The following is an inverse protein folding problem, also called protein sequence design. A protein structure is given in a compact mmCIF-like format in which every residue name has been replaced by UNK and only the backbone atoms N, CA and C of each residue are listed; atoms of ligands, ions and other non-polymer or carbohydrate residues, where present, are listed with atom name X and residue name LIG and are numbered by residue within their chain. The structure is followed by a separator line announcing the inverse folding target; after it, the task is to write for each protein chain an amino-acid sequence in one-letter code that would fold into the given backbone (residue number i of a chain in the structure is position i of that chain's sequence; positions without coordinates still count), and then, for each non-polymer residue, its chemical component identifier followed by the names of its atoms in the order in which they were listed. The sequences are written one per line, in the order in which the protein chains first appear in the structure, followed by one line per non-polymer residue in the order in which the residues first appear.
data_IF_380924522014
#
_entry.id   IF_380924522014
#
_cell.length_a   1.000
_cell.length_b   1.000
_cell.length_c   1.000
_cell.angle_alpha   90.00
_cell.angle_beta   90.00
_cell.angle_gamma   90.00
#
_symmetry.space_group_name_H-M   'P 1'
#
loop_
_entity.id
_entity.type
_entity.pdbx_description
1 polymer ?
#
# COMPACT_ATOMS: atom_id res chain seq x y z
N UNK A 1 -18.89 -14.86 55.05
CA UNK A 1 -18.42 -16.10 55.03
C UNK A 1 -17.06 -16.44 54.25
N UNK A 2 -16.72 -16.78 54.95
CA UNK A 2 -14.98 -17.00 54.20
C UNK A 2 -15.04 -18.59 53.80
N UNK A 3 -14.54 -19.16 52.79
CA UNK A 3 -14.37 -20.49 52.97
C UNK A 3 -12.95 -20.50 52.18
N UNK A 4 -11.87 -21.24 52.50
CA UNK A 4 -10.29 -21.68 51.74
C UNK A 4 -10.28 -22.30 50.32
N UNK A 5 -8.87 -22.08 50.14
CA UNK A 5 -8.71 -23.13 48.97
C UNK A 5 -8.39 -24.38 49.41
N UNK A 6 -7.92 -25.66 49.03
CA UNK A 6 -6.80 -26.27 48.82
C UNK A 6 -6.18 -26.02 47.41
N UNK A 7 -5.23 -26.47 47.53
CA UNK A 7 -4.24 -26.79 46.48
C UNK A 7 -3.98 -28.04 46.70
N UNK A 8 -3.54 -29.19 45.76
CA UNK A 8 -2.60 -30.32 45.88
C UNK A 8 -2.98 -30.65 44.51
N UNK A 9 -1.08 -30.97 44.16
CA UNK A 9 -0.66 -31.77 43.03
C UNK A 9 -0.78 -33.21 43.44
N UNK A 10 -0.99 -33.82 41.82
CA UNK A 10 -0.32 -34.82 41.98
C UNK A 10 -0.89 -35.87 40.91
N UNK A 11 -0.12 -36.56 39.73
CA UNK A 11 0.24 -37.37 38.58
C UNK A 11 -1.00 -37.60 38.02
N UNK A 12 -0.46 -38.18 36.76
CA UNK A 12 -0.80 -39.00 35.95
C UNK A 12 -0.20 -38.60 34.32
N UNK A 13 1.22 -39.29 34.25
CA UNK A 13 1.55 -39.42 32.52
C UNK A 13 1.35 -40.29 31.68
N UNK A 14 0.53 -40.01 30.89
CA UNK A 14 0.07 -41.06 29.77
C UNK A 14 0.77 -40.42 28.00
N UNK A 15 0.82 -41.31 27.00
CA UNK A 15 1.78 -41.49 26.29
C UNK A 15 1.77 -40.25 24.91
N UNK A 16 2.74 -39.67 24.93
CA UNK A 16 2.89 -38.72 23.91
C UNK A 16 2.81 -39.45 22.47
N UNK A 17 1.62 -39.39 21.81
CA UNK A 17 1.22 -39.48 19.95
C UNK A 17 1.44 -38.28 19.55
N UNK A 18 2.67 -37.74 19.05
CA UNK A 18 2.38 -36.82 18.06
C UNK A 18 3.13 -37.07 17.03
N UNK A 19 1.50 -37.23 15.94
CA UNK A 19 1.55 -37.32 14.79
C UNK A 19 1.59 -35.43 14.25
N UNK A 20 2.77 -34.89 13.82
CA UNK A 20 2.92 -33.98 13.15
C UNK A 20 2.77 -33.99 11.74
N UNK A 21 1.94 -33.74 11.06
CA UNK A 21 1.84 -33.49 9.50
C UNK A 21 2.61 -32.45 9.03
N UNK A 22 3.19 -32.65 7.97
CA UNK A 22 3.83 -31.60 7.44
C UNK A 22 3.67 -30.53 7.41
N UNK A 23 4.01 -29.27 7.77
CA UNK A 23 3.61 -27.81 7.68
C UNK A 23 4.49 -27.47 6.29
N UNK A 24 3.74 -26.70 5.65
CA UNK A 24 4.05 -26.42 3.94
C UNK A 24 5.40 -25.39 4.25
N UNK A 25 6.62 -26.20 3.61
CA UNK A 25 7.76 -25.50 3.69
C UNK A 25 7.64 -24.03 2.91
N UNK A 26 7.65 -23.42 3.61
CA UNK A 26 7.91 -21.65 3.40
C UNK A 26 9.35 -22.01 2.49
N UNK A 27 9.56 -21.48 1.16
CA UNK A 27 10.21 -21.39 0.57
C UNK A 27 11.84 -20.22 0.76
N UNK A 28 13.12 -20.83 1.30
CA UNK A 28 13.49 -19.62 1.60
C UNK A 28 13.94 -18.71 0.84
N UNK A 29 13.32 -17.63 1.27
CA UNK A 29 14.14 -16.30 -0.14
C UNK A 29 15.87 -16.63 -0.66
N UNK A 30 15.96 -16.37 -1.67
CA UNK A 30 17.32 -16.38 -2.02
C UNK A 30 17.90 -15.83 -1.30
N UNK A 31 19.11 -16.77 -1.35
CA UNK A 31 20.24 -16.01 -0.29
C UNK A 31 20.98 -15.12 -1.28
N UNK A 32 20.94 -13.87 -0.86
CA UNK A 32 22.29 -13.14 -1.26
C UNK A 32 23.23 -13.46 -1.13
N UNK A 33 24.06 -13.87 -2.19
CA UNK A 33 25.14 -14.00 -2.01
C UNK A 33 26.17 -13.01 -2.26
N UNK A 34 26.17 -12.36 -0.99
CA UNK A 34 27.22 -11.33 -0.67
C UNK A 34 28.95 -12.07 -1.27
N UNK A 35 29.27 -11.34 -1.94
CA UNK A 35 30.88 -11.69 -2.61
C UNK A 35 31.29 -10.86 -2.00
N UNK A 36 32.67 -10.81 -0.76
CA UNK A 36 32.92 -10.28 -0.42
C UNK A 36 33.73 -9.17 -1.57
N UNK A 37 33.57 -8.29 -1.59
CA UNK A 37 33.61 -7.00 -2.90
C UNK A 37 34.61 -6.08 -1.79
N UNK A 38 36.68 -6.12 -1.83
CA UNK A 38 37.13 -5.57 -1.63
C UNK A 38 37.09 -4.39 -1.74
N UNK A 39 36.53 -3.66 -0.18
CA UNK A 39 36.02 -2.31 -0.02
C UNK A 39 37.33 -2.02 -0.26
N UNK A 40 37.39 -0.71 -1.14
CA UNK A 40 38.11 0.36 -1.18
C UNK A 40 38.55 1.13 -0.12
N UNK A 41 40.15 1.93 0.28
CA UNK A 41 40.29 2.56 0.97
C UNK A 41 38.96 4.04 1.24
N UNK A 42 38.57 4.14 -0.02
CA UNK A 42 37.08 5.42 -0.30
C UNK A 42 36.11 4.94 1.00
N UNK A 43 35.56 3.15 0.55
CA UNK A 43 34.22 2.91 0.91
C UNK A 43 34.84 2.31 2.57
N UNK A 44 35.80 2.69 2.78
CA UNK A 44 36.25 2.50 4.43
C UNK A 44 36.24 3.81 5.22
N UNK A 45 36.57 4.79 4.53
CA UNK A 45 36.55 6.16 4.84
C UNK A 45 34.71 6.40 5.10
N UNK A 46 34.39 6.01 4.18
CA UNK A 46 32.63 6.73 4.45
C UNK A 46 32.27 6.11 5.31
N UNK A 47 32.62 4.57 5.29
CA UNK A 47 31.89 3.66 6.51
C UNK A 47 32.22 4.47 7.47
N UNK A 48 33.40 4.76 8.25
CA UNK A 48 33.81 5.25 9.12
C UNK A 48 33.14 6.64 9.51
N UNK A 49 32.72 7.06 8.40
CA UNK A 49 31.93 8.77 8.34
C UNK A 49 30.92 8.81 8.72
N UNK A 50 30.27 7.35 8.67
CA UNK A 50 28.21 7.34 8.37
C UNK A 50 27.95 6.47 9.53
N UNK A 51 27.19 6.94 10.33
CA UNK A 51 27.18 6.19 11.21
C UNK A 51 25.57 5.65 10.83
N UNK A 52 25.38 4.32 11.23
CA UNK A 52 24.52 2.95 10.60
C UNK A 52 22.85 3.70 11.24
N UNK A 53 22.70 4.45 12.19
CA UNK A 53 20.84 4.93 12.58
C UNK A 53 21.01 6.61 11.56
N UNK A 54 21.89 6.72 10.78
CA UNK A 54 21.74 8.06 10.13
C UNK A 54 20.60 8.07 9.54
N UNK A 55 19.49 8.78 9.16
CA UNK A 55 18.49 8.74 7.65
C UNK A 55 19.20 8.75 6.46
N UNK A 56 18.77 7.44 5.60
CA UNK A 56 19.01 7.82 4.40
C UNK A 56 19.82 9.29 3.60
N UNK A 57 18.60 10.22 4.28
CA UNK A 57 18.93 11.94 3.65
C UNK A 57 20.00 12.11 4.11
N UNK A 58 20.76 11.93 5.43
CA UNK A 58 21.50 12.50 6.39
C UNK A 58 23.06 11.85 5.60
N UNK A 59 23.04 10.72 5.28
CA UNK A 59 23.82 9.52 4.54
C UNK A 59 23.94 10.97 3.56
N UNK A 60 23.42 10.23 2.62
CA UNK A 60 23.46 11.12 1.37
C UNK A 60 24.49 12.72 1.19
N UNK A 61 23.66 13.27 2.61
CA UNK A 61 24.50 14.81 2.37
C UNK A 61 26.00 14.69 3.16
N UNK A 62 26.14 13.95 4.43
CA UNK A 62 27.50 13.32 4.49
C UNK A 62 28.63 13.10 3.63
N UNK A 63 27.80 12.54 2.46
CA UNK A 63 28.80 11.21 1.67
C UNK A 63 28.81 12.45 0.54
N UNK A 64 28.43 12.92 -0.21
CA UNK A 64 28.32 14.48 -0.98
C UNK A 64 29.24 15.34 -0.13
N UNK A 65 29.23 15.82 0.81
CA UNK A 65 30.24 16.41 1.14
C UNK A 65 31.55 16.42 1.62
N UNK A 66 31.68 14.93 2.16
CA UNK A 66 32.98 13.93 2.06
C UNK A 66 33.98 13.55 0.42
N UNK A 67 32.72 14.09 -0.05
CA UNK A 67 33.36 13.63 -1.64
C UNK A 67 33.93 14.55 -2.16
N UNK A 68 33.00 16.16 -2.01
CA UNK A 68 33.20 17.18 -2.72
C UNK A 68 35.16 17.52 -1.79
N UNK A 69 34.49 17.12 -0.44
CA UNK A 69 35.65 17.76 0.22
C UNK A 69 37.54 17.13 -0.04
N UNK A 70 37.19 15.44 -0.48
CA UNK A 70 37.99 14.84 -1.12
C UNK A 70 38.69 14.83 -2.42
N UNK A 71 37.70 15.43 -2.86
CA UNK A 71 38.45 15.41 -4.63
C UNK A 71 38.93 16.68 -4.65
N UNK A 72 38.76 18.07 -3.57
CA UNK A 72 39.20 19.40 -4.05
C UNK A 72 40.18 18.94 -2.70
N UNK A 73 40.64 18.02 -2.18
CA UNK A 73 42.34 17.69 -1.50
C UNK A 73 43.16 17.16 -2.58
N UNK A 74 42.43 16.84 -3.46
CA UNK A 74 43.80 15.53 -4.59
C UNK A 74 43.70 16.66 -5.69
N UNK A 75 42.51 17.88 -5.75
CA UNK A 75 43.16 18.44 -6.94
C UNK A 75 43.89 19.91 -6.08
N UNK A 76 44.15 19.94 -5.11
CA UNK A 76 45.59 20.62 -4.76
C UNK A 76 46.33 20.07 -4.28
N UNK A 77 46.61 18.99 -3.97
CA UNK A 77 47.89 18.20 -4.47
C UNK A 77 48.23 18.24 -5.94
N UNK A 78 47.42 17.91 -7.06
CA UNK A 78 47.71 18.13 -8.00
C UNK A 78 48.33 19.38 -8.50
N UNK A 79 47.65 20.17 -8.12
CA UNK A 79 47.69 21.88 -8.09
C UNK A 79 49.69 22.40 -8.06
N UNK A 80 49.60 21.88 -6.34
CA UNK A 80 51.12 21.97 -6.09
C UNK A 80 51.77 20.95 -6.32
N UNK A 81 51.81 19.77 -6.83
CA UNK A 81 52.57 19.24 -7.74
C UNK A 81 53.24 20.31 -9.21
N UNK A 82 52.34 20.53 -9.97
CA UNK A 82 52.11 20.95 -11.38
C UNK A 82 52.98 22.36 -10.57
N UNK A 83 52.85 23.06 -10.03
CA UNK A 83 53.71 24.13 -9.63
C UNK A 83 55.17 23.94 -9.16
N UNK A 84 55.14 23.18 -8.37
CA UNK A 84 56.67 22.62 -8.08
C UNK A 84 57.36 21.84 -9.49
N UNK A 85 56.66 21.29 -10.77
CA UNK A 85 57.17 21.18 -11.71
C UNK A 85 57.84 21.69 -12.83
N UNK A 86 56.55 23.13 -12.88
CA UNK A 86 57.33 23.99 -13.31
C UNK A 86 58.41 24.97 -12.83
N UNK A 87 59.03 24.81 -11.86
CA UNK A 87 60.03 25.44 -11.08
C UNK A 87 59.72 26.63 -10.10
N UNK A 88 58.09 27.26 -10.40
CA UNK A 88 57.85 28.37 -9.74
C UNK A 88 58.33 27.91 -8.59
N UNK A 89 58.07 28.92 -7.76
CA UNK A 89 58.64 29.80 -6.02
C UNK A 89 56.84 29.53 -5.82
N UNK A 90 56.02 28.98 -4.60
CA UNK A 90 54.47 29.38 -4.44
C UNK A 90 54.69 30.48 -4.04
N UNK A 91 53.79 31.42 -4.82
CA UNK A 91 53.52 32.85 -4.16
C UNK A 91 52.69 32.74 -2.74
N UNK A 92 51.91 31.68 -2.22
CA UNK A 92 51.38 32.27 -0.94
C UNK A 92 51.45 30.53 -0.55
N UNK A 93 51.89 30.38 0.85
CA UNK A 93 51.72 29.08 1.45
C UNK A 93 50.05 28.41 2.07
N UNK A 94 49.26 29.71 1.89
CA UNK A 94 47.72 29.29 1.55
C UNK A 94 47.41 27.87 1.43
N UNK A 95 47.73 27.20 0.17
CA UNK A 95 47.44 26.14 -0.61
C UNK A 95 47.67 24.94 0.35
N UNK A 96 48.79 25.13 1.17
CA UNK A 96 49.22 24.00 1.88
C UNK A 96 48.63 24.12 3.56
N UNK A 97 47.97 25.44 4.22
CA UNK A 97 47.51 25.80 4.86
C UNK A 97 46.06 25.22 5.19
N UNK A 98 45.00 25.40 3.74
CA UNK A 98 44.20 24.37 3.16
C UNK A 98 43.73 23.35 3.22
N UNK A 99 45.30 21.99 2.92
CA UNK A 99 45.41 21.14 2.86
C UNK A 99 45.29 20.67 4.71
N UNK A 100 45.90 21.07 5.48
CA UNK A 100 46.27 20.89 6.47
C UNK A 100 45.16 21.32 7.41
N UNK A 101 44.12 22.10 6.97
CA UNK A 101 43.39 22.30 7.67
C UNK A 101 41.88 21.60 7.77
N UNK A 102 41.50 21.08 5.85
CA UNK A 102 40.43 19.79 6.06
C UNK A 102 41.04 19.02 6.47
N UNK A 103 41.94 18.20 6.36
CA UNK A 103 42.60 17.21 7.19
C UNK A 103 42.35 17.34 8.69
N UNK A 104 42.94 18.44 9.13
CA UNK A 104 42.79 18.26 11.14
C UNK A 104 41.01 18.44 10.90
N UNK A 105 40.02 19.06 10.09
CA UNK A 105 38.20 19.14 10.35
C UNK A 105 38.13 17.81 9.89
N UNK A 106 38.30 16.99 8.95
CA UNK A 106 38.20 15.40 8.80
C UNK A 106 38.44 14.38 9.90
N UNK A 107 40.00 14.97 10.37
CA UNK A 107 40.08 14.28 11.81
C UNK A 107 38.87 14.46 13.02
N UNK A 108 39.20 16.04 13.14
CA UNK A 108 38.08 16.35 14.14
C UNK A 108 36.89 15.53 13.80
N UNK A 109 35.65 15.75 12.46
CA UNK A 109 35.20 14.72 12.44
C UNK A 109 34.91 13.77 12.67
N UNK A 110 35.57 12.38 12.64
CA UNK A 110 35.79 11.33 12.37
C UNK A 110 35.93 11.13 14.28
N UNK A 111 36.30 11.55 15.15
CA UNK A 111 36.64 11.33 16.67
C UNK A 111 35.30 12.02 17.13
N UNK A 112 34.65 12.95 16.82
CA UNK A 112 33.63 13.63 17.43
C UNK A 112 32.22 13.68 17.14
N UNK A 113 32.38 12.85 15.76
CA UNK A 113 30.47 12.34 14.77
C UNK A 113 29.96 13.78 14.43
N UNK A 114 30.71 15.08 14.80
CA UNK A 114 29.77 16.54 14.81
C UNK A 114 29.98 16.76 13.41
N UNK A 115 28.42 16.49 12.27
CA UNK A 115 28.82 16.71 11.15
C UNK A 115 28.11 18.49 11.04
N UNK A 116 27.72 18.94 12.23
CA UNK A 116 27.09 20.20 11.62
C UNK A 116 28.40 21.08 11.99
N UNK A 117 29.28 20.90 12.89
CA UNK A 117 30.81 21.81 12.51
C UNK A 117 30.96 21.66 11.56
N UNK A 118 31.40 20.28 11.11
CA UNK A 118 32.53 19.45 10.09
C UNK A 118 31.78 20.49 9.04
N UNK A 119 30.18 20.27 9.02
CA UNK A 119 29.92 21.04 7.34
C UNK A 119 29.79 22.63 7.26
N UNK A 120 30.16 23.62 7.90
CA UNK A 120 29.81 24.84 8.85
C UNK A 120 31.46 24.94 8.21
N UNK A 121 32.25 24.34 8.73
CA UNK A 121 33.98 24.77 8.46
C UNK A 121 34.40 24.84 7.45
N UNK A 122 33.74 23.65 7.01
CA UNK A 122 34.37 22.65 5.30
C UNK A 122 34.14 23.70 4.20
N UNK A 123 33.09 24.13 4.27
CA UNK A 123 32.06 24.80 3.61
C UNK A 123 32.43 26.84 3.97
N UNK A 124 33.10 27.05 4.84
CA UNK A 124 33.62 28.16 5.02
C UNK A 124 35.34 28.09 4.65
N UNK A 125 35.83 26.49 4.23
CA UNK A 125 37.06 26.77 3.69
C UNK A 125 37.05 26.69 2.20
N UNK A 126 35.66 26.48 1.67
CA UNK A 126 35.66 26.17 0.23
C UNK A 126 35.48 27.61 -0.35
N UNK A 127 34.81 28.75 0.82
CA UNK A 127 34.43 30.02 0.54
C UNK A 127 35.59 30.68 0.61
N UNK A 128 35.88 31.22 1.76
CA UNK A 128 36.96 31.80 2.42
C UNK A 128 38.77 31.75 1.46
N UNK A 129 39.63 30.47 1.31
CA UNK A 129 40.68 30.11 0.99
C UNK A 129 40.69 30.56 -0.17
N UNK A 130 39.43 30.24 -1.68
CA UNK A 130 39.90 30.83 -2.90
C UNK A 130 40.15 32.29 -2.61
N UNK A 131 39.32 33.04 -2.11
CA UNK A 131 39.77 34.94 -2.29
C UNK A 131 41.14 35.10 -1.03
N UNK A 132 41.31 34.59 -0.07
CA UNK A 132 42.41 34.57 0.24
C UNK A 132 43.47 34.45 -0.38
N UNK A 133 43.98 33.43 -1.07
CA UNK A 133 44.45 32.82 -2.62
C UNK A 133 44.62 33.85 -3.18
N UNK A 134 43.81 34.38 -3.92
CA UNK A 134 43.77 35.68 -4.82
C UNK A 134 44.28 36.56 -4.59
N UNK A 135 43.51 37.41 -3.33
CA UNK A 135 44.28 38.56 -2.65
C UNK A 135 45.65 38.39 -2.13
N UNK A 136 46.12 36.87 -1.91
CA UNK A 136 47.63 36.83 -1.85
C UNK A 136 48.49 37.04 -3.00
N UNK A 137 48.23 36.59 -4.67
CA UNK A 137 49.02 36.74 -5.17
C UNK A 137 48.56 37.88 -6.24
N UNK A 138 47.39 38.13 -5.94
CA UNK A 138 47.73 40.14 -6.40
C UNK A 138 46.26 40.12 -7.14
N UNK A 139 45.91 39.45 -8.22
CA UNK A 139 44.58 40.12 -9.06
C UNK A 139 44.06 38.67 -9.45
N UNK A 140 42.83 38.73 -10.32
CA UNK A 140 42.36 37.69 -10.59
C UNK A 140 43.06 36.65 -11.91
N UNK A 141 43.81 37.88 -12.89
CA UNK A 141 44.52 37.26 -13.51
C UNK A 141 45.75 36.43 -13.04
N UNK A 142 46.19 37.01 -11.88
CA UNK A 142 47.39 36.64 -11.62
C UNK A 142 47.77 35.27 -11.03
N UNK A 143 46.21 35.23 -10.40
CA UNK A 143 46.00 34.12 -9.50
C UNK A 143 45.15 33.39 -10.27
N UNK A 144 44.97 33.29 -12.07
CA UNK A 144 44.33 32.30 -12.77
C UNK A 144 43.28 31.94 -12.24
N UNK A 145 42.26 32.87 -12.10
CA UNK A 145 40.99 32.39 -11.85
C UNK A 145 40.21 31.56 -10.45
N UNK A 146 41.42 30.78 -9.54
CA UNK A 146 41.50 30.21 -8.78
C UNK A 146 39.97 30.45 -7.35
N UNK A 147 39.70 31.93 -7.83
CA UNK A 147 38.08 32.24 -6.72
C UNK A 147 37.02 31.61 -7.88
N UNK A 148 37.12 31.03 -8.57
CA UNK A 148 35.90 30.58 -9.11
C UNK A 148 35.62 29.51 -8.28
N UNK A 149 36.82 28.27 -7.52
CA UNK A 149 36.16 27.12 -6.71
C UNK A 149 35.68 27.85 -5.30
N UNK A 150 35.58 29.00 -5.43
CA UNK A 150 34.71 29.48 -4.24
C UNK A 150 33.50 28.75 -4.07
N UNK A 151 32.85 28.79 -5.44
CA UNK A 151 31.16 28.39 -6.20
C UNK A 151 31.10 27.27 -5.48
N UNK A 152 31.97 26.26 -5.51
CA UNK A 152 31.83 24.89 -4.22
C UNK A 152 31.19 25.44 -3.28
N UNK A 153 31.38 26.51 -2.63
CA UNK A 153 30.86 26.62 -0.79
C UNK A 153 29.31 26.57 -1.73
N UNK A 154 28.49 27.70 -1.77
CA UNK A 154 27.04 27.98 -2.65
C UNK A 154 26.41 26.55 -2.97
N UNK A 155 27.18 25.89 -4.13
CA UNK A 155 26.81 24.60 -4.06
C UNK A 155 26.87 23.29 -3.05
N UNK A 156 27.99 23.36 -2.44
CA UNK A 156 27.73 22.34 -1.00
C UNK A 156 26.57 22.40 -0.33
N UNK A 157 26.19 23.78 0.01
CA UNK A 157 25.52 24.34 0.64
C UNK A 157 24.01 23.58 0.54
N UNK A 158 24.14 24.02 -0.96
CA UNK A 158 22.43 23.72 -1.72
C UNK A 158 22.47 22.26 -1.18
N UNK A 159 23.45 21.43 -1.40
CA UNK A 159 23.20 19.84 -1.02
C UNK A 159 22.95 19.51 0.12
N UNK A 160 23.64 20.60 1.08
CA UNK A 160 24.06 19.96 2.27
C UNK A 160 22.74 20.23 3.28
N UNK A 161 22.79 21.82 3.22
CA UNK A 161 21.39 22.33 3.54
C UNK A 161 19.85 22.61 3.24
N UNK A 162 19.92 22.18 2.17
CA UNK A 162 19.00 22.41 0.96
C UNK A 162 18.72 23.93 0.20
N UNK A 163 18.12 24.12 -0.69
CA UNK A 163 17.75 25.46 -1.37
C UNK A 163 17.67 26.98 -0.41
N UNK A 164 17.17 26.73 0.90
CA UNK A 164 16.75 27.99 1.71
C UNK A 164 17.98 28.28 1.89
N UNK A 165 18.68 27.39 2.85
CA UNK A 165 19.83 27.42 3.32
C UNK A 165 21.48 27.93 3.08
N UNK A 166 21.38 27.71 1.29
CA UNK A 166 22.07 28.15 0.57
C UNK A 166 22.73 29.51 0.11
N UNK A 167 21.44 30.50 0.17
CA UNK A 167 21.08 31.92 -0.43
C UNK A 167 22.25 32.55 0.78
N UNK A 168 22.24 32.36 1.80
CA UNK A 168 23.29 33.03 2.52
C UNK A 168 24.92 32.87 2.06
N UNK A 169 25.07 31.73 1.32
CA UNK A 169 26.36 31.18 0.81
C UNK A 169 26.60 32.19 -0.20
N UNK A 170 25.35 31.96 -1.10
CA UNK A 170 25.56 32.52 -2.50
C UNK A 170 25.63 34.30 -2.33
N UNK A 171 24.85 34.82 -1.45
CA UNK A 171 25.11 36.21 -1.22
C UNK A 171 26.31 36.47 -0.21
N UNK A 172 27.72 36.00 0.06
CA UNK A 172 28.31 35.79 0.51
C UNK A 172 29.65 35.76 -0.28
N UNK A 173 29.05 34.64 -1.03
CA UNK A 173 30.33 34.30 -2.03
C UNK A 173 30.16 35.71 -3.36
N UNK A 174 28.87 36.25 -3.48
CA UNK A 174 28.87 37.19 -4.62
C UNK A 174 29.57 38.45 -3.95
N UNK A 175 29.35 38.73 -3.06
CA UNK A 175 30.00 39.77 -1.98
C UNK A 175 31.22 39.93 -2.38
N UNK A 176 31.79 39.06 -1.38
CA UNK A 176 33.38 38.49 -1.74
C UNK A 176 34.22 38.58 -3.63
N UNK A 177 33.05 38.23 -4.58
CA UNK A 177 33.65 38.48 -5.52
C UNK A 177 33.52 39.87 -6.37
N UNK A 178 32.17 40.63 -5.98
CA UNK A 178 32.56 42.10 -6.03
C UNK A 178 33.49 43.13 -5.42
N UNK A 179 33.54 42.50 -4.54
CA UNK A 179 34.96 43.34 -3.62
C UNK A 179 36.10 42.68 -3.68
N UNK A 180 36.56 41.50 -4.93
CA UNK A 180 37.71 41.37 -5.30
C UNK A 180 37.99 41.56 -6.56
N UNK A 181 36.82 42.07 -7.27
CA UNK A 181 37.58 42.84 -8.66
C UNK A 181 37.30 43.91 -8.21
N UNK A 182 36.33 44.39 -7.58
CA UNK A 182 36.52 45.99 -7.06
C UNK A 182 38.26 46.19 -6.51
N UNK A 183 38.50 45.51 -5.82
CA UNK A 183 40.50 45.88 -5.23
C UNK A 183 41.20 45.39 -6.31
N UNK A 184 40.65 44.34 -7.43
CA UNK A 184 41.52 44.42 -8.79
C UNK A 184 41.70 45.59 -9.29
N UNK A 185 40.86 45.82 -9.28
CA UNK A 185 40.26 47.52 -10.48
C UNK A 185 41.70 48.80 -9.59
N UNK A 186 40.87 48.79 -8.27
CA UNK A 186 41.79 50.01 -7.54
C UNK A 186 43.41 50.05 -7.68
N UNK A 187 43.51 48.47 -7.37
CA UNK A 187 45.03 47.78 -7.55
C UNK A 187 46.05 47.88 -8.78
N UNK A 188 45.17 48.06 -9.96
CA UNK A 188 45.56 47.87 -11.15
C UNK A 188 47.06 48.69 -11.87
N UNK A 189 46.93 49.76 -11.35
CA UNK A 189 47.57 50.42 -11.58
C UNK A 189 49.75 50.78 -10.81
N UNK A 190 49.48 49.76 -10.13
CA UNK A 190 50.80 49.63 -8.85
C UNK A 190 51.80 47.78 -9.48
N UNK A 191 51.16 46.71 -10.38
CA UNK A 191 51.51 45.69 -10.06
C UNK A 191 52.60 45.31 -11.53
N UNK A 192 53.79 45.67 -11.37
CA UNK A 192 54.95 45.59 -12.28
C UNK A 192 55.32 44.04 -12.61
N UNK A 193 55.23 43.29 -11.87
CA UNK A 193 55.59 41.56 -11.24
C UNK A 193 54.50 41.11 -12.22
N UNK A 194 54.34 40.56 -13.13
CA UNK A 194 53.74 39.97 -13.83
C UNK A 194 54.13 38.68 -14.15
N UNK A 195 52.74 37.68 -13.52
CA UNK A 195 52.92 35.99 -13.63
C UNK A 195 53.30 35.72 -15.19
N UNK A 196 54.26 34.75 -15.72
CA UNK A 196 54.40 34.33 -17.16
C UNK A 196 52.76 34.20 -17.56
N UNK A 197 52.36 34.71 -19.51
CA UNK A 197 51.29 34.17 -19.40
C UNK A 197 50.82 32.67 -19.44
N UNK A 198 51.89 32.05 -19.56
CA UNK A 198 51.78 30.65 -20.12
C UNK A 198 51.38 30.12 -18.76
N UNK A 199 52.25 30.30 -17.64
CA UNK A 199 51.76 30.14 -16.47
C UNK A 199 50.21 30.22 -15.68
N UNK A 200 49.67 31.62 -16.28
CA UNK A 200 48.25 31.71 -16.15
C UNK A 200 47.59 31.14 -16.86
N UNK A 201 47.78 30.74 -18.53
CA UNK A 201 47.00 29.92 -18.58
C UNK A 201 46.97 28.07 -18.27
N UNK A 202 47.86 27.63 -17.86
CA UNK A 202 47.54 26.29 -17.47
C UNK A 202 46.97 26.66 -16.06
N UNK A 203 46.95 27.29 -15.56
CA UNK A 203 46.62 27.69 -13.84
C UNK A 203 45.39 27.87 -14.29
N UNK A 204 44.70 28.51 -15.25
CA UNK A 204 43.31 28.67 -15.25
C UNK A 204 42.60 27.83 -16.02
N UNK A 205 43.30 27.13 -16.94
CA UNK A 205 42.64 25.64 -17.41
C UNK A 205 42.22 24.49 -16.24
N UNK A 206 43.35 24.53 -15.72
CA UNK A 206 43.44 23.45 -14.22
C UNK A 206 42.19 24.24 -13.24
N UNK A 207 42.37 24.97 -12.70
CA UNK A 207 41.43 25.74 -11.76
C UNK A 207 39.94 25.02 -11.96
N UNK A 208 39.57 25.39 -13.55
CA UNK A 208 38.37 25.52 -14.21
C UNK A 208 38.19 24.47 -14.65
N UNK A 209 39.09 23.23 -14.90
CA UNK A 209 39.01 21.77 -15.03
C UNK A 209 38.26 20.99 -13.82
N UNK A 210 39.52 21.63 -12.89
CA UNK A 210 39.18 20.90 -11.30
C UNK A 210 37.74 21.21 -10.92
N UNK A 211 37.48 22.35 -10.95
CA UNK A 211 35.94 22.85 -10.36
C UNK A 211 34.74 22.12 -11.47
N UNK A 212 34.63 22.48 -12.68
CA UNK A 212 33.63 21.38 -13.56
C UNK A 212 33.97 19.96 -13.21
N UNK A 213 35.61 19.57 -13.20
CA UNK A 213 35.10 18.00 -12.83
C UNK A 213 34.27 17.62 -11.29
N UNK A 214 34.76 18.37 -10.69
CA UNK A 214 34.16 18.35 -9.04
C UNK A 214 32.24 18.63 -9.04
N UNK A 215 31.91 19.28 -9.61
CA UNK A 215 30.61 19.56 -9.76
C UNK A 215 29.52 18.79 -10.58
N UNK A 216 30.64 17.92 -11.81
CA UNK A 216 30.09 16.91 -12.56
C UNK A 216 30.01 15.83 -11.65
N UNK A 217 30.90 15.42 -11.15
CA UNK A 217 30.60 14.30 -10.25
C UNK A 217 30.49 14.27 -8.98
N UNK A 218 30.17 15.52 -8.10
CA UNK A 218 28.91 15.97 -7.51
C UNK A 218 27.64 16.00 -7.65
N UNK A 219 27.26 16.58 -8.93
CA UNK A 219 25.72 16.17 -9.33
C UNK A 219 25.47 14.85 -10.05
N UNK A 220 26.04 14.21 -10.66
CA UNK A 220 26.28 12.94 -11.07
C UNK A 220 26.05 12.25 -9.99
N UNK A 221 26.51 11.82 -9.05
CA UNK A 221 26.43 11.13 -7.80
C UNK A 221 24.70 11.46 -7.12
N UNK A 222 24.44 12.69 -7.05
CA UNK A 222 23.33 13.56 -6.37
C UNK A 222 22.16 12.87 -7.51
N UNK A 223 22.38 12.70 -8.66
CA UNK A 223 21.24 12.58 -9.65
C UNK A 223 20.58 11.14 -9.42
N UNK A 224 22.34 10.36 -9.33
CA UNK A 224 22.05 8.90 -9.07
C UNK A 224 21.75 8.42 -8.00
N UNK A 225 21.78 8.75 -6.84
CA UNK A 225 21.01 9.06 -5.51
C UNK A 225 19.52 8.84 -5.69
N UNK A 226 19.11 10.38 -6.27
CA UNK A 226 17.53 10.66 -5.97
C UNK A 226 16.76 9.46 -7.33
N UNK A 227 17.28 8.87 -8.02
CA UNK A 227 16.36 7.93 -9.07
C UNK A 227 16.24 6.85 -8.25
N UNK A 228 17.38 6.57 -7.33
CA UNK A 228 17.14 5.01 -6.83
C UNK A 228 16.05 5.54 -5.20
N UNK A 229 16.34 6.58 -4.83
CA UNK A 229 15.38 7.12 -4.00
C UNK A 229 13.47 6.63 -4.31
N UNK A 230 13.79 7.56 -5.29
CA UNK A 230 12.35 7.79 -6.30
C UNK A 230 12.11 6.09 -6.50
N UNK A 231 12.35 5.37 -7.11
CA UNK A 231 12.43 4.22 -7.56
C UNK A 231 11.96 3.26 -6.30
N UNK A 232 12.31 3.32 -5.23
CA UNK A 232 12.57 2.63 -4.38
C UNK A 232 11.09 3.13 -3.45
N UNK A 233 10.59 4.45 -3.32
CA UNK A 233 9.45 5.11 -3.04
C UNK A 233 8.57 4.75 -3.90
N UNK A 234 8.51 4.37 -5.13
CA UNK A 234 7.67 4.01 -6.28
C UNK A 234 6.95 2.44 -5.54
N UNK A 235 7.90 1.62 -5.26
CA UNK A 235 8.20 0.18 -4.98
C UNK A 235 6.85 0.48 -3.69
N UNK A 236 7.10 0.87 -2.81
CA UNK A 236 6.90 1.04 -1.62
C UNK A 236 5.21 1.44 -1.67
N UNK A 237 4.99 2.69 -2.68
CA UNK A 237 3.63 2.65 -3.06
C UNK A 237 3.00 1.75 -3.65
N UNK A 238 3.69 0.64 -4.73
CA UNK A 238 3.06 -0.35 -5.24
C UNK A 238 2.51 -1.04 -4.40
N UNK A 239 3.58 -1.46 -3.56
CA UNK A 239 3.07 -2.28 -2.19
C UNK A 239 1.50 -1.87 -1.50
N UNK A 240 1.61 -1.24 -1.13
CA UNK A 240 0.51 -0.67 -0.33
C UNK A 240 -0.42 -0.45 -1.05
N UNK A 241 -0.59 -0.19 -2.32
CA UNK A 241 -1.96 -0.43 -3.20
C UNK A 241 -2.32 -1.68 -3.47
N UNK A 242 -1.35 -2.71 -3.52
CA UNK A 242 -1.59 -4.06 -3.57
C UNK A 242 -2.36 -4.68 -2.75
N UNK A 243 -1.79 -4.16 -1.35
CA UNK A 243 -1.87 -4.80 -0.05
C UNK A 243 -3.57 -4.52 -0.10
N UNK A 244 -3.98 -2.76 -0.42
CA UNK A 244 -5.14 -2.67 -0.02
C UNK A 244 -5.95 -2.90 -0.91
N UNK A 245 -5.85 -3.18 -1.83
CA UNK A 245 -7.05 -3.78 -3.19
C UNK A 245 -7.25 -5.41 -2.92
N UNK A 246 -5.98 -6.29 -2.37
CA UNK A 246 -6.61 -7.51 -1.22
C UNK A 246 -7.16 -7.58 -0.41
N UNK A 247 -7.01 -6.00 0.39
CA UNK A 247 -7.90 -6.20 1.68
C UNK A 247 -9.38 -5.58 1.29
N UNK A 248 -9.52 -4.72 0.45
CA UNK A 248 -10.56 -4.36 0.18
C UNK A 248 -11.46 -5.40 -1.00
N UNK A 249 -11.03 -6.18 -1.51
CA UNK A 249 -11.13 -7.71 -1.99
C UNK A 249 -11.79 -8.57 -1.01
N UNK A 250 -11.39 -9.01 -0.16
CA UNK A 250 -11.64 -9.65 1.26
C UNK A 250 -12.75 -8.87 1.98
N UNK A 251 -12.84 -7.92 2.00
CA UNK A 251 -13.99 -6.90 2.92
C UNK A 251 -15.05 -7.38 2.03
N UNK A 252 -15.20 -7.21 0.71
CA UNK A 252 -16.18 -7.10 -0.23
C UNK A 252 -16.94 -8.27 -0.66
N UNK A 253 -16.01 -9.47 -0.38
CA UNK A 253 -16.77 -10.72 -0.12
C UNK A 253 -17.20 -11.37 0.71
N UNK A 254 -17.18 -10.21 1.94
CA UNK A 254 -17.73 -10.78 3.09
C UNK A 254 -19.18 -10.02 3.43
N UNK A 255 -19.16 -8.43 2.68
CA UNK A 255 -20.22 -7.69 3.23
C UNK A 255 -20.54 -7.22 1.66
N UNK A 256 -21.80 -6.73 1.58
CA UNK A 256 -22.20 -6.10 -0.26
C UNK A 256 -21.18 -4.63 0.09
N UNK A 257 -21.08 -4.20 -1.49
CA UNK A 257 -20.23 -3.26 -1.60
C UNK A 257 -20.13 -1.99 -0.55
N UNK A 258 -21.70 -1.07 -1.01
CA UNK A 258 -22.25 -0.48 -0.39
C UNK A 258 -22.46 -0.47 1.13
N UNK A 259 -22.20 -1.42 2.07
CA UNK A 259 -22.12 -1.74 3.07
C UNK A 259 -20.64 -1.41 3.80
N UNK A 260 -19.88 -2.76 2.93
CA UNK A 260 -18.53 -1.82 3.05
C UNK A 260 -17.97 -0.69 3.31
N UNK A 261 -18.63 -0.16 2.15
CA UNK A 261 -18.05 1.58 2.22
C UNK A 261 -18.36 2.38 2.97
N UNK A 262 -19.83 1.92 3.42
CA UNK A 262 -20.44 2.84 5.18
C UNK A 262 -19.37 2.70 6.21
N UNK A 263 -19.22 1.01 6.15
CA UNK A 263 -18.61 0.57 7.20
C UNK A 263 -16.95 1.30 7.22
N UNK A 264 -16.59 1.43 6.40
CA UNK A 264 -15.06 2.26 6.22
C UNK A 264 -15.42 3.77 6.28
N UNK A 265 -16.14 4.37 6.33
CA UNK A 265 -16.64 5.56 6.39
C UNK A 265 -17.49 6.11 8.19
N UNK A 266 -17.64 5.24 8.24
CA UNK A 266 -18.77 5.26 9.46
C UNK A 266 -18.91 4.60 10.80
N UNK A 267 -18.16 4.72 11.55
CA UNK A 267 -17.89 4.05 13.06
C UNK A 267 -18.90 3.69 13.37
N UNK A 268 -20.41 3.92 13.16
CA UNK A 268 -21.29 4.05 13.82
C UNK A 268 -22.54 2.60 13.47
N UNK A 269 -23.09 1.91 14.16
CA UNK A 269 -23.98 0.76 13.99
C UNK A 269 -24.77 0.86 12.49
N UNK A 270 -24.75 0.12 11.36
CA UNK A 270 -25.20 -0.11 10.21
C UNK A 270 -26.54 -0.82 10.54
N UNK A 271 -27.69 0.08 10.51
CA UNK A 271 -29.08 -0.68 10.71
C UNK A 271 -29.93 -0.17 9.74
N UNK A 272 -30.72 -0.72 8.72
CA UNK A 272 -31.55 0.31 7.82
C UNK A 272 -32.92 -0.72 7.57
N UNK A 273 -33.86 0.27 8.37
CA UNK A 273 -35.31 -0.41 7.76
C UNK A 273 -35.75 -0.60 6.55
N UNK A 274 -36.40 -1.65 6.10
CA UNK A 274 -37.06 -1.59 4.76
C UNK A 274 -38.55 -2.23 4.75
N UNK A 275 -39.41 -1.23 4.32
CA UNK A 275 -40.75 -1.21 4.46
C UNK A 275 -41.67 -2.37 3.48
N UNK A 276 -40.74 -3.08 2.73
CA UNK A 276 -40.78 -4.00 1.55
C UNK A 276 -39.62 -4.37 1.23
N UNK A 277 -39.43 -6.06 1.12
CA UNK A 277 -38.66 -6.78 0.98
C UNK A 277 -39.10 -8.04 0.68
N UNK A 278 -38.78 -8.75 -0.11
CA UNK A 278 -39.55 -10.14 -0.44
C UNK A 278 -38.01 -10.83 0.31
N UNK A 279 -38.31 -11.67 0.89
CA UNK A 279 -37.28 -12.94 1.56
C UNK A 279 -37.48 -14.25 0.98
N UNK A 280 -36.62 -15.07 0.27
CA UNK A 280 -36.42 -16.34 -0.59
C UNK A 280 -35.86 -16.88 0.78
N UNK A 281 -36.00 -18.53 1.12
CA UNK A 281 -35.65 -19.14 1.68
C UNK A 281 -35.47 -20.75 0.70
N UNK A 282 -34.02 -20.77 0.33
CA UNK A 282 -34.27 -22.87 0.02
C UNK A 282 -33.26 -23.15 0.24
N UNK A 283 -34.19 -24.74 0.42
CA UNK A 283 -33.29 -25.62 1.38
C UNK A 283 -33.18 -26.99 0.92
N UNK A 284 -31.94 -27.57 1.15
CA UNK A 284 -32.15 -28.96 0.03
C UNK A 284 -33.11 -30.26 1.07
N UNK A 285 -33.87 -30.55 0.24
CA UNK A 285 -34.57 -31.69 0.85
C UNK A 285 -33.88 -33.18 1.00
N UNK A 286 -34.26 -33.59 2.16
CA UNK A 286 -33.55 -34.76 2.97
C UNK A 286 -31.83 -34.73 3.01
N UNK A 287 -31.01 -33.13 3.10
CA UNK A 287 -30.06 -33.02 3.48
C UNK A 287 -28.85 -33.69 4.62
N UNK A 288 -29.78 -33.67 5.50
CA UNK A 288 -29.44 -34.83 6.59
C UNK A 288 -28.94 -36.01 5.93
N UNK A 289 -29.68 -36.81 5.19
CA UNK A 289 -29.87 -38.01 5.16
C UNK A 289 -28.99 -38.13 3.98
N UNK A 290 -28.66 -37.21 2.85
CA UNK A 290 -27.07 -37.69 2.07
C UNK A 290 -25.94 -36.85 2.99
N UNK A 291 -26.03 -35.88 4.10
CA UNK A 291 -24.66 -35.90 4.61
C UNK A 291 -24.61 -36.75 5.16
N UNK A 292 -25.15 -37.71 5.89
CA UNK A 292 -24.57 -39.42 6.50
C UNK A 292 -24.03 -40.30 5.60
N UNK A 293 -24.37 -39.99 4.10
CA UNK A 293 -23.36 -40.73 3.03
C UNK A 293 -22.16 -40.57 2.85
N UNK A 294 -22.08 -39.28 2.97
CA UNK A 294 -20.83 -39.04 2.80
C UNK A 294 -19.48 -38.23 3.41
N UNK A 295 -18.39 -38.01 2.74
CA UNK A 295 -17.41 -37.46 3.69
C UNK A 295 -17.46 -36.19 4.65
N UNK A 296 -17.34 -36.11 5.07
CA UNK A 296 -16.78 -34.36 6.07
C UNK A 296 -16.54 -33.33 4.59
N UNK A 297 -15.02 -33.87 3.63
CA UNK A 297 -14.93 -33.34 2.58
C UNK A 297 -15.82 -33.42 1.58
N UNK A 298 -16.58 -34.37 0.79
CA UNK A 298 -17.47 -34.58 0.14
C UNK A 298 -18.80 -33.56 0.37
N UNK A 299 -18.88 -33.27 1.45
CA UNK A 299 -20.71 -32.19 2.04
C UNK A 299 -19.70 -30.93 1.50
N UNK A 300 -18.61 -30.68 2.21
CA UNK A 300 -18.28 -29.30 1.86
C UNK A 300 -18.26 -29.02 0.37
N UNK A 301 -18.05 -30.03 -0.47
CA UNK A 301 -17.39 -29.69 -1.94
C UNK A 301 -18.90 -29.43 -2.18
N UNK A 302 -19.93 -30.51 -2.01
CA UNK A 302 -21.33 -30.69 -2.59
C UNK A 302 -21.88 -29.08 -2.09
N UNK A 303 -21.44 -28.84 -1.34
CA UNK A 303 -22.26 -27.56 -0.70
C UNK A 303 -21.89 -26.26 -1.51
N UNK A 304 -20.54 -26.21 -1.53
CA UNK A 304 -20.13 -24.89 -2.32
C UNK A 304 -20.28 -25.19 -4.20
N UNK A 305 -20.40 -26.60 -4.53
CA UNK A 305 -21.18 -26.74 -5.74
C UNK A 305 -22.38 -26.05 -5.76
N UNK A 306 -23.62 -26.20 -5.03
CA UNK A 306 -24.84 -25.81 -5.01
C UNK A 306 -24.68 -24.15 -4.91
N UNK A 307 -24.25 -24.04 -3.86
CA UNK A 307 -24.28 -22.78 -3.20
C UNK A 307 -23.71 -21.64 -4.56
N UNK A 308 -22.39 -22.23 -5.47
CA UNK A 308 -21.86 -21.10 -6.05
C UNK A 308 -23.06 -21.25 -7.09
N UNK A 309 -23.82 -22.19 -7.66
CA UNK A 309 -24.56 -21.91 -8.68
C UNK A 309 -25.92 -21.15 -8.02
N UNK A 310 -26.63 -21.57 -6.92
CA UNK A 310 -27.78 -20.36 -6.77
C UNK A 310 -27.04 -18.79 -6.65
N UNK A 311 -25.97 -18.77 -6.48
CA UNK A 311 -24.94 -16.82 -6.26
C UNK A 311 -24.80 -16.79 -7.93
N UNK A 312 -24.82 -17.53 -8.70
CA UNK A 312 -24.97 -17.19 -9.80
C UNK A 312 -26.36 -16.73 -10.45
N UNK A 313 -27.02 -17.43 -9.82
CA UNK A 313 -28.70 -17.08 -9.92
C UNK A 313 -29.32 -16.13 -9.81
N UNK A 314 -28.61 -15.92 -8.19
CA UNK A 314 -28.93 -14.61 -7.09
C UNK A 314 -28.59 -13.05 -8.52
N UNK A 315 -27.11 -13.52 -8.50
CA UNK A 315 -26.60 -12.24 -9.11
C UNK A 315 -27.44 -11.91 -10.80
N UNK A 316 -27.79 -13.06 -11.18
CA UNK A 316 -28.27 -12.61 -13.03
C UNK A 316 -29.79 -12.44 -12.90
N UNK A 317 -30.59 -12.99 -11.43
CA UNK A 317 -31.88 -12.31 -11.16
C UNK A 317 -31.46 -10.76 -10.55
N UNK A 318 -30.33 -10.20 -10.14
CA UNK A 318 -30.22 -9.01 -9.47
C UNK A 318 -30.77 -8.89 -8.09
N UNK A 319 -30.68 -10.33 -7.28
CA UNK A 319 -31.01 -10.53 -5.71
C UNK A 319 -29.96 -10.35 -5.12
N UNK A 320 -30.14 -9.88 -3.70
CA UNK A 320 -29.16 -9.94 -2.85
C UNK A 320 -28.77 -11.21 -1.97
N UNK A 321 -27.51 -12.41 -1.97
CA UNK A 321 -27.44 -13.11 -0.76
C UNK A 321 -27.41 -12.42 0.69
N UNK A 322 -28.07 -13.09 1.09
CA UNK A 322 -27.64 -12.68 2.54
C UNK A 322 -26.95 -13.54 3.80
N UNK A 323 -26.89 -14.87 3.50
CA UNK A 323 -26.60 -15.87 3.93
C UNK A 323 -26.51 -17.84 3.50
N UNK A 324 -26.19 -18.30 4.34
CA UNK A 324 -26.55 -19.81 4.29
C UNK A 324 -26.89 -20.16 5.85
N UNK A 325 -27.88 -21.00 6.31
CA UNK A 325 -28.20 -21.45 7.15
C UNK A 325 -28.14 -23.11 7.07
N UNK A 326 -27.28 -23.48 7.63
CA UNK A 326 -26.68 -25.44 7.30
C UNK A 326 -27.09 -25.17 5.36
N UNK A 327 -27.68 -25.95 5.37
CA UNK A 327 -28.31 -26.17 3.83
C UNK A 327 -29.15 -25.72 3.14
N UNK A 328 -29.57 -24.60 3.93
CA UNK A 328 -30.69 -23.50 3.49
C UNK A 328 -29.93 -22.31 3.02
N UNK A 329 -30.40 -21.98 1.94
CA UNK A 329 -30.05 -20.69 1.20
C UNK A 329 -30.81 -19.54 1.20
N UNK A 330 -30.44 -18.20 1.26
CA UNK A 330 -31.13 -16.88 1.79
C UNK A 330 -30.59 -15.88 0.99
N UNK A 331 -32.12 -15.72 -0.07
CA UNK A 331 -31.95 -14.60 -1.01
C UNK A 331 -32.74 -13.25 -0.56
N UNK A 332 -32.49 -12.18 -0.62
CA UNK A 332 -33.73 -11.07 -1.20
C UNK A 332 -33.93 -10.06 -2.18
N UNK A 333 -34.93 -9.89 -2.17
CA UNK A 333 -35.16 -8.60 -3.34
C UNK A 333 -35.81 -7.53 -2.57
N UNK A 334 -35.15 -5.96 -3.16
CA UNK A 334 -35.94 -4.98 -2.50
C UNK A 334 -34.77 -4.26 -1.55
N UNK A 335 -33.91 -4.50 -0.95
CA UNK A 335 -32.71 -3.92 -0.53
C UNK A 335 -32.30 -2.61 -1.42
N UNK A 336 -31.59 -2.77 -2.94
CA UNK A 336 -31.44 -1.78 -3.35
C UNK A 336 -32.61 -1.27 -4.29
N UNK A 337 -32.68 0.00 -4.05
CA UNK A 337 -34.22 1.05 -4.83
C UNK A 337 -34.05 1.07 -6.11
N UNK A 338 -33.31 0.26 -6.30
CA UNK A 338 -32.94 -0.12 -8.57
C UNK A 338 -34.08 -1.02 -9.23
N UNK A 339 -35.08 -1.72 -8.29
CA UNK A 339 -35.67 -2.85 -9.00
C UNK A 339 -36.80 -2.57 -8.70
N UNK A 340 -38.30 -2.02 -9.65
CA UNK A 340 -39.35 -2.26 -8.53
C UNK A 340 -40.08 -3.56 -9.11
N UNK A 341 -39.08 -4.55 -9.84
CA UNK A 341 -40.18 -6.21 -10.18
C UNK A 341 -39.20 -7.13 -9.40
N UNK A 342 -38.72 -7.30 -8.37
CA UNK A 342 -38.17 -8.07 -6.98
C UNK A 342 -38.41 -9.09 -6.91
N UNK A 343 -39.95 -8.63 -6.91
CA UNK A 343 -40.80 -9.73 -6.31
C UNK A 343 -41.09 -11.33 -7.06
N UNK A 344 -40.93 -10.25 -8.70
CA UNK A 344 -41.37 -11.27 -9.80
C UNK A 344 -40.05 -11.94 -10.21
N UNK A 345 -38.78 -11.40 -10.19
CA UNK A 345 -37.03 -11.98 -10.56
C UNK A 345 -37.14 -13.12 -9.41
N UNK A 346 -37.93 -12.96 -7.75
CA UNK A 346 -37.66 -14.02 -6.63
C UNK A 346 -37.93 -15.00 -7.03
N UNK A 347 -39.16 -15.16 -7.41
CA UNK A 347 -40.49 -15.79 -8.24
C UNK A 347 -39.76 -16.68 -9.68
N UNK A 348 -39.57 -15.81 -10.02
CA UNK A 348 -38.60 -16.31 -11.49
C UNK A 348 -37.13 -17.17 -11.37
N UNK A 349 -36.62 -16.42 -10.14
CA UNK A 349 -35.26 -17.54 -10.04
C UNK A 349 -35.69 -18.73 -9.31
N UNK A 350 -37.23 -18.66 -8.34
CA UNK A 350 -37.30 -20.05 -7.98
C UNK A 350 -38.03 -21.02 -8.55
N UNK A 351 -38.39 -20.44 -9.91
CA UNK A 351 -39.01 -21.74 -10.54
C UNK A 351 -37.57 -22.14 -11.17
N UNK A 352 -36.94 -21.43 -11.89
CA UNK A 352 -35.67 -21.76 -12.60
C UNK A 352 -34.85 -22.89 -11.32
N UNK A 353 -34.63 -22.52 -10.39
CA UNK A 353 -33.76 -23.30 -9.55
C UNK A 353 -34.38 -24.92 -8.89
N UNK A 354 -36.01 -25.02 -9.28
CA UNK A 354 -36.39 -25.97 -9.79
C UNK A 354 -36.30 -26.81 -10.38
N UNK A 355 -36.01 -25.70 -11.91
CA UNK A 355 -36.23 -26.57 -12.98
C UNK A 355 -34.57 -27.11 -12.94
N UNK A 356 -33.71 -26.51 -12.84
CA UNK A 356 -32.06 -26.99 -12.74
C UNK A 356 -32.02 -28.36 -11.69
N UNK A 357 -32.99 -27.91 -10.67
CA UNK A 357 -32.27 -29.54 -9.93
C UNK A 357 -33.23 -30.85 -10.46
N UNK A 358 -34.42 -30.40 -11.54
CA UNK A 358 -34.33 -31.13 -12.35
C UNK A 358 -33.81 -31.66 -13.17
N UNK A 359 -32.82 -30.74 -14.03
CA UNK A 359 -32.02 -31.15 -15.17
C UNK A 359 -30.97 -31.01 -15.47
N UNK A 360 -30.47 -30.60 -14.68
CA UNK A 360 -28.62 -30.08 -14.41
C UNK A 360 -28.21 -31.63 -13.96
N UNK A 361 -26.99 -32.13 -14.65
CA UNK A 361 -26.35 -34.09 -14.74
C UNK A 361 -26.03 -33.50 -12.88
N UNK A 362 -25.45 -32.08 -12.30
CA UNK A 362 -25.04 -32.57 -11.08
C UNK A 362 -26.28 -32.58 -10.14
N UNK A 363 -27.17 -32.05 -9.90
CA UNK A 363 -28.42 -32.06 -9.10
C UNK A 363 -28.73 -33.71 -9.59
N UNK A 364 -29.09 -33.75 -10.48
CA UNK A 364 -29.57 -35.15 -11.06
C UNK A 364 -28.67 -36.15 -10.26
N UNK A 365 -27.82 -36.40 -10.17
CA UNK A 365 -26.85 -37.21 -9.80
C UNK A 365 -26.88 -37.58 -8.22
N UNK A 366 -27.47 -36.77 -7.35
CA UNK A 366 -27.81 -36.39 -5.76
C UNK A 366 -29.55 -36.69 -5.74
N UNK A 367 -30.06 -36.55 -7.01
CA UNK A 367 -31.81 -36.60 -6.99
C UNK A 367 -32.19 -35.42 -6.16
N UNK A 368 -31.58 -34.00 -6.38
CA UNK A 368 -31.85 -33.07 -5.32
C UNK A 368 -33.08 -32.01 -5.55
N UNK A 369 -34.04 -31.51 -4.60
CA UNK A 369 -35.31 -31.05 -4.88
C UNK A 369 -35.08 -29.77 -3.69
N UNK A 370 -35.31 -29.35 -3.49
CA UNK A 370 -35.54 -27.99 -2.74
C UNK A 370 -37.17 -27.65 -2.64
N UNK A 371 -37.22 -27.44 -0.75
CA UNK A 371 -38.12 -26.41 0.14
C UNK A 371 -38.18 -25.17 -0.49
N UNK A 372 -38.97 -24.38 -0.98
CA UNK A 372 -38.34 -23.03 -1.17
C UNK A 372 -40.07 -22.31 -0.65
N UNK A 373 -39.51 -21.33 0.25
CA UNK A 373 -40.69 -20.33 0.83
C UNK A 373 -40.36 -18.78 0.52
N UNK A 374 -41.21 -18.38 0.19
CA UNK A 374 -40.83 -16.87 -0.19
C UNK A 374 -42.23 -15.92 0.45
N UNK A 375 -42.08 -14.57 1.68
CA UNK A 375 -42.42 -14.24 2.47
C UNK A 375 -42.07 -12.81 1.53
N UNK A 376 -43.26 -11.82 1.88
CA UNK A 376 -42.85 -10.47 1.42
C UNK A 376 -43.28 -9.12 2.35
N UNK A 377 -42.75 -8.39 3.08
CA UNK A 377 -43.10 -7.77 4.29
C UNK A 377 -41.73 -6.60 4.29
N UNK A 378 -42.01 -5.95 6.22
CA UNK A 378 -41.03 -5.19 5.89
C UNK A 378 -39.79 -5.94 6.92
N UNK A 379 -38.77 -5.52 6.64
CA UNK A 379 -37.57 -6.52 7.51
C UNK A 379 -36.59 -4.75 8.06
N UNK A 380 -35.59 -5.26 8.57
CA UNK A 380 -34.29 -4.63 8.73
C UNK A 380 -33.21 -5.58 8.57
N UNK A 381 -32.48 -4.51 8.15
CA UNK A 381 -31.16 -5.53 7.68
C UNK A 381 -29.81 -4.42 8.66
N UNK A 382 -28.64 -4.97 8.47
CA UNK A 382 -27.67 -4.59 9.16
C UNK A 382 -26.61 -5.12 9.33
N UNK A 383 -25.60 -4.57 10.25
CA UNK A 383 -24.08 -5.10 10.44
C UNK A 383 -23.67 -5.68 12.05
N UNK A 384 -23.32 -6.73 12.66
CA UNK A 384 -23.79 -6.89 13.72
C UNK A 384 -22.38 -7.59 14.50
N UNK A 385 -21.30 -7.45 15.07
CA UNK A 385 -20.47 -7.90 15.56
C UNK A 385 -19.98 -6.68 15.74
N UNK A 386 -18.48 -7.07 16.33
CA UNK A 386 -17.61 -6.18 16.65
C UNK A 386 -15.98 -6.52 15.92
N UNK A 387 -15.66 -7.91 16.36
CA UNK A 387 -14.54 -8.42 15.80
C UNK A 387 -15.12 -9.46 14.82
N UNK A 388 -16.35 -9.97 14.31
CA UNK A 388 -16.84 -10.30 13.07
C UNK A 388 -17.90 -10.38 12.67
N UNK A 389 -17.77 -9.15 11.82
CA UNK A 389 -18.95 -8.01 11.04
C UNK A 389 -19.94 -9.68 10.25
N UNK A 390 -21.47 -9.54 10.61
CA UNK A 390 -21.90 -10.25 9.85
C UNK A 390 -23.40 -9.05 9.57
N UNK A 391 -23.61 -8.74 8.14
CA UNK A 391 -24.57 -8.48 7.77
C UNK A 391 -25.87 -9.43 7.49
N UNK A 392 -26.69 -9.18 7.94
CA UNK A 392 -27.83 -10.33 8.39
C UNK A 392 -29.68 -9.29 8.27
N UNK A 393 -30.41 -9.83 7.69
CA UNK A 393 -31.52 -9.85 8.01
C UNK A 393 -32.74 -10.19 9.03
N UNK A 394 -33.38 -8.97 10.12
CA UNK A 394 -34.13 -9.35 10.60
C UNK A 394 -35.39 -9.35 10.34
N UNK A 395 -36.85 -8.90 11.33
CA UNK A 395 -38.45 -9.02 10.81
C UNK A 395 -39.05 -10.27 10.68
N UNK A 396 -40.66 -10.14 10.70
CA UNK A 396 -41.41 -10.73 10.81
C UNK A 396 -41.42 -11.77 9.63
N UNK A 397 -40.97 -10.89 8.94
CA UNK A 397 -41.51 -11.78 7.03
C UNK A 397 -40.05 -12.06 6.48
N UNK A 398 -39.18 -12.08 7.40
CA UNK A 398 -37.41 -13.35 7.45
C UNK A 398 -38.11 -14.80 8.12
N UNK A 399 -38.97 -14.36 9.14
CA UNK A 399 -39.08 -15.27 10.48
C UNK A 399 -40.58 -16.23 9.52
N UNK A 400 -41.18 -15.99 8.79
CA UNK A 400 -42.38 -16.62 7.66
C UNK A 400 -41.89 -16.90 6.70
N UNK A 401 -40.69 -16.53 6.04
CA UNK A 401 -40.33 -16.75 4.80
C UNK A 401 -39.66 -18.64 5.18
N UNK A 402 -39.08 -18.38 6.49
CA UNK A 402 -38.09 -19.72 6.86
C UNK A 402 -39.14 -20.54 7.34
N UNK A 403 -40.34 -20.49 7.67
CA UNK A 403 -41.31 -21.42 8.22
C UNK A 403 -42.01 -21.78 6.86
N UNK A 404 -42.36 -21.30 6.41
CA UNK A 404 -43.03 -21.23 4.89
C UNK A 404 -42.16 -22.67 4.47
N UNK A 405 -40.76 -22.36 4.35
CA UNK A 405 -39.84 -23.27 3.71
C UNK A 405 -39.80 -24.31 4.64
N UNK A 406 -39.51 -24.65 5.95
CA UNK A 406 -39.88 -25.95 6.73
C UNK A 406 -40.80 -26.81 6.14
N UNK A 407 -42.65 -25.86 6.00
CA UNK A 407 -43.34 -26.81 5.46
C UNK A 407 -43.65 -27.28 5.08
N UNK A 408 -42.96 -26.93 3.40
CA UNK A 408 -43.33 -26.63 1.84
C UNK A 408 -42.81 -28.29 1.89
N UNK A 409 -43.94 -28.99 0.77
CA UNK A 409 -43.51 -30.27 0.26
C UNK A 409 -42.17 -30.09 -0.24
N UNK A 410 -41.51 -31.14 -0.40
CA UNK A 410 -40.22 -31.63 -1.15
C UNK A 410 -40.61 -31.27 -2.65
N UNK A 411 -39.94 -30.27 -3.24
CA UNK A 411 -39.71 -29.71 -4.73
C UNK A 411 -41.05 -29.07 -5.15
N UNK A 412 -41.25 -28.25 -3.71
CA UNK A 412 -42.49 -26.93 -4.10
C UNK A 412 -41.82 -25.78 -3.67
N UNK A 413 -42.61 -24.53 -4.18
CA UNK A 413 -42.52 -23.41 -4.14
C UNK A 413 -43.49 -23.11 -3.04
N UNK A 414 -43.86 -22.35 -1.94
CA UNK A 414 -44.64 -21.97 -1.26
C UNK A 414 -44.68 -20.47 -0.95
N UNK A 415 -45.55 -19.41 -0.98
CA UNK A 415 -45.83 -18.14 -0.71
C UNK A 415 -46.59 -18.28 0.13
N UNK A 416 -45.86 -16.74 0.86
CA UNK A 416 -47.35 -15.37 1.82
C UNK A 416 -48.52 -15.51 0.87
N UNK A 417 -49.48 -14.95 1.53
CA UNK A 417 -50.77 -14.03 1.10
C UNK A 417 -50.18 -12.99 0.57
N UNK A 418 -48.93 -12.00 0.82
CA UNK A 418 -48.51 -10.77 0.21
C UNK A 418 -47.99 -11.01 -1.07
N UNK A 419 -46.80 -11.92 -1.20
CA UNK A 419 -46.18 -12.18 -2.12
C UNK A 419 -47.70 -12.69 -3.46
N UNK A 420 -48.25 -13.55 -2.57
CA UNK A 420 -49.52 -14.37 -3.78
C UNK A 420 -50.25 -13.06 -4.54
N UNK A 421 -50.23 -11.88 -3.93
CA UNK A 421 -51.53 -10.68 -4.09
C UNK A 421 -50.39 -10.30 -5.28
N UNK A 422 -49.09 -9.99 -5.11
CA UNK A 422 -48.39 -8.96 -5.90
C UNK A 422 -47.89 -10.12 -7.24
N UNK A 423 -47.95 -11.01 -7.22
CA UNK A 423 -47.54 -12.01 -7.99
C UNK A 423 -48.92 -12.88 -8.87
N UNK A 424 -50.49 -13.12 -8.48
CA UNK A 424 -51.14 -13.68 -8.54
C UNK A 424 -51.83 -12.87 -10.19
N UNK A 425 -51.68 -12.06 -10.69
CA UNK A 425 -51.98 -11.52 -12.64
C UNK A 425 -50.79 -12.22 -13.19
N UNK A 426 -50.13 -12.49 -13.01
CA UNK A 426 -48.73 -12.77 -13.57
C UNK A 426 -48.37 -14.67 -13.64
N UNK A 427 -48.34 -15.17 -12.55
CA UNK A 427 -47.93 -16.75 -11.73
C UNK A 427 -49.34 -17.29 -11.99
N UNK A 428 -49.17 -18.80 -12.41
CA UNK A 428 -50.17 -19.63 -11.56
C UNK A 428 -50.15 -19.92 -10.41
N UNK A 429 -50.96 -20.61 -9.69
CA UNK A 429 -50.75 -20.78 -8.08
C UNK A 429 -52.40 -21.83 -7.66
N UNK A 430 -51.76 -22.85 -7.03
CA UNK A 430 -52.64 -23.68 -6.72
C UNK A 430 -53.54 -23.45 -5.56
N UNK A 431 -54.89 -23.92 -5.28
CA UNK A 431 -55.75 -23.46 -4.11
C UNK A 431 -54.92 -23.38 -2.96
N UNK A 432 -55.19 -22.00 -2.43
CA UNK A 432 -54.54 -22.37 -0.63
C UNK A 432 -54.85 -23.08 0.23
N UNK A 433 -53.72 -23.50 0.99
CA UNK A 433 -53.58 -24.31 2.14
C UNK A 433 -53.16 -23.53 3.25
N UNK A 434 -54.17 -23.87 4.34
CA UNK A 434 -53.75 -23.05 5.71
C UNK A 434 -53.07 -24.02 6.43
N UNK A 435 -52.13 -23.40 6.97
CA UNK A 435 -50.86 -24.23 7.81
C UNK A 435 -51.13 -23.15 9.25
N UNK A 436 -50.06 -24.34 9.95
CA UNK A 436 -50.32 -24.05 11.12
C UNK A 436 -49.18 -23.23 12.23
N UNK A 437 -48.97 -22.21 12.25
CA UNK A 437 -47.72 -21.53 12.88
C UNK A 437 -47.41 -20.94 14.20
N UNK A 438 -46.48 -22.15 14.89
CA UNK A 438 -46.54 -21.60 16.11
C UNK A 438 -46.39 -20.60 16.30
N UNK A 439 -46.75 -19.81 17.45
CA UNK A 439 -47.25 -18.51 17.52
C UNK A 439 -47.88 -17.35 17.06
N UNK A 440 -48.37 -17.37 15.48
CA UNK A 440 -48.86 -16.87 14.88
C UNK A 440 -50.00 -17.50 14.32
N UNK A 441 -50.50 -18.66 14.75
CA UNK A 441 -51.64 -19.07 14.29
C UNK A 441 -52.19 -19.43 12.84
N UNK A 442 -53.10 -19.84 12.07
CA UNK A 442 -53.03 -20.66 10.67
C UNK A 442 -53.22 -19.21 9.99
N UNK A 443 -51.96 -19.58 8.89
CA UNK A 443 -51.93 -18.51 7.65
C UNK A 443 -51.80 -19.38 6.37
N UNK A 444 -52.70 -18.81 5.85
CA UNK A 444 -53.01 -19.30 4.35
C UNK A 444 -51.85 -19.00 3.20
N UNK A 445 -51.34 -20.12 2.76
CA UNK A 445 -49.98 -20.09 2.10
C UNK A 445 -50.50 -20.96 0.88
N UNK A 446 -49.56 -20.07 -0.93
CA UNK A 446 -50.40 -20.31 -2.17
C UNK A 446 -49.05 -21.63 -2.33
N UNK A 447 -49.07 -22.45 -3.07
CA UNK A 447 -47.88 -22.87 -3.89
C UNK A 447 -47.95 -22.48 -5.26
N UNK A 448 -46.92 -22.02 -5.92
CA UNK A 448 -46.64 -21.09 -7.24
C UNK A 448 -46.52 -22.47 -7.97
N UNK A 449 -47.41 -22.70 -9.20
CA UNK A 449 -46.78 -23.28 -9.93
C UNK A 449 -46.02 -23.51 -11.18
N UNK A 450 -46.24 -21.89 -11.71
CA UNK A 450 -45.27 -21.34 -12.63
C UNK A 450 -45.89 -20.29 -13.59
N UNK A 451 -45.39 -19.37 -14.45
CA UNK A 451 -45.34 -18.19 -15.02
C UNK A 451 -46.75 -18.52 -15.97
N UNK A 452 -47.95 -17.44 -15.62
CA UNK A 452 -48.67 -17.46 -16.97
C UNK A 452 -48.07 -17.26 -18.17
N UNK A 453 -48.40 -18.15 -18.63
CA UNK A 453 -48.44 -17.95 -20.59
C UNK A 453 -49.37 -16.54 -20.91
N UNK A 454 -48.77 -15.72 -21.27
CA UNK A 454 -49.68 -14.72 -21.94
C UNK A 454 -49.80 -15.04 -23.27
N UNK A 455 -51.24 -15.05 -23.30
CA UNK A 455 -51.66 -15.53 -24.50
C UNK A 455 -51.17 -14.42 -24.84
N UNK A 456 -50.76 -14.66 -26.47
CA UNK A 456 -50.27 -13.45 -27.61
C UNK A 456 -51.11 -12.69 -27.71
N UNK A 457 -51.48 -11.69 -27.48
CA UNK A 457 -52.45 -11.26 -27.66
C UNK A 457 -52.62 -10.77 -29.32
N UNK A 458 -53.26 -11.39 -30.03
CA UNK A 458 -53.13 -12.09 -31.48
C UNK A 458 -53.72 -10.26 -31.89
N UNK A 459 -52.00 -9.54 -32.43
CA UNK A 459 -52.03 -8.46 -32.92
C UNK A 459 -53.04 -8.94 -34.70
N UNK A 460 -54.20 -8.59 -34.60
CA UNK A 460 -54.90 -8.33 -35.83
C UNK A 460 -54.76 -7.12 -36.29
#
# INVERSE_FOLDING_TARGET
VRIAHPTTSDVLQGPDNQRHGPKPALMPAPASVDLPRRQGWLERLGSAAIDPSDSDELRLRKTLLLLASGLMNIAAFLWLAIYWLMGQKLPSSLPLGYQAASALLLVYYLKTKNFDHYRLAQLGLFLFVPFAIQWSIGSFVSSSGIVLLALLAPIGAMVVYGHRESIPWFAAYTILTVMSGVFDYLLADGQQDAVPMRTIAVFFVLNFGILSTVVFLVLRHFVKQKDIYQRELARQHELVRVEREKSEALLTSILPPHIAERLKNEQSNIADGFADVTVMFADIVSFTRLAEELTPSEVVSFLNDVFTRLDHLSTRYGLDKIKTVGDAYMVVGGLSHSRQFYVDAIADMALELQEMARSDGTFSRYNLSFHIGIATGPAVAGVIGATRFSYDLWGDTVNVASRITSEAPGGCIVVDKTTYRRLGSRYDFAEPRNVVYKGKGELAVYRLIGRKLQAAAAAS
#
